data_IF_918908723107
#
_entry.id   IF_918908723107
#
_cell.length_a   1.000
_cell.length_b   1.000
_cell.length_c   1.000
_cell.angle_alpha   90.00
_cell.angle_beta   90.00
_cell.angle_gamma   90.00
#
_symmetry.space_group_name_H-M   'P 1'
#
loop_
_entity.id
_entity.type
_entity.pdbx_description
1 polymer ?
#
# COMPACT_ATOMS: atom_id res chain seq x y z
N UNK A 1 -5.15 -23.34 2.12
CA UNK A 1 -5.07 -24.13 0.58
C UNK A 1 -4.59 -23.39 -0.54
N UNK A 2 -4.68 -22.15 -0.26
CA UNK A 2 -3.65 -21.52 -1.45
C UNK A 2 -2.36 -21.59 -1.62
N UNK A 3 -1.44 -21.53 -0.63
CA UNK A 3 0.07 -21.56 -0.46
C UNK A 3 0.26 -22.92 -0.90
N UNK A 4 0.34 -23.66 -0.77
CA UNK A 4 0.70 -25.26 -1.30
C UNK A 4 0.52 -25.50 -2.21
N UNK A 5 -0.31 -24.75 -3.38
CA UNK A 5 -0.49 -24.59 -4.90
C UNK A 5 0.61 -23.96 -5.38
N UNK A 6 0.91 -22.83 -4.91
CA UNK A 6 2.08 -21.81 -5.49
C UNK A 6 3.50 -22.36 -5.63
N UNK A 7 3.81 -22.79 -4.34
CA UNK A 7 5.27 -23.61 -4.60
C UNK A 7 5.11 -24.80 -5.36
N UNK A 8 3.95 -25.47 -5.53
CA UNK A 8 3.73 -26.57 -6.94
C UNK A 8 3.94 -25.88 -8.10
N UNK A 9 3.24 -24.77 -8.58
CA UNK A 9 3.40 -24.05 -10.13
C UNK A 9 4.99 -23.79 -10.57
N UNK A 10 5.22 -23.66 -9.23
CA UNK A 10 6.99 -22.46 -9.77
C UNK A 10 8.11 -23.59 -9.57
N UNK A 11 7.41 -25.01 -9.27
CA UNK A 11 8.86 -26.02 -8.94
C UNK A 11 8.72 -27.29 -10.06
N UNK A 12 7.12 -27.24 -9.81
CA UNK A 12 6.82 -28.71 -11.08
C UNK A 12 7.49 -28.56 -12.43
N UNK A 13 7.45 -27.60 -13.17
CA UNK A 13 8.21 -27.38 -14.62
C UNK A 13 9.72 -27.41 -14.59
N UNK A 14 10.22 -27.02 -13.35
CA UNK A 14 11.92 -27.34 -13.11
C UNK A 14 12.64 -28.64 -13.11
N UNK A 15 11.92 -29.68 -12.63
CA UNK A 15 11.90 -31.02 -12.30
C UNK A 15 11.72 -31.80 -13.59
N UNK A 16 10.77 -31.28 -14.50
CA UNK A 16 9.83 -31.96 -15.80
C UNK A 16 11.09 -31.82 -17.03
N UNK A 17 12.13 -32.19 -16.85
CA UNK A 17 12.84 -32.09 -18.50
C UNK A 17 13.09 -33.29 -18.77
N UNK A 18 11.53 -33.50 -19.43
CA UNK A 18 11.65 -34.63 -20.16
C UNK A 18 9.81 -34.85 -21.07
N UNK A 19 9.27 -33.88 -21.62
CA UNK A 19 8.44 -33.99 -22.11
C UNK A 19 8.30 -32.49 -23.14
N UNK A 20 7.75 -33.12 -24.81
CA UNK A 20 8.22 -31.76 -25.88
C UNK A 20 7.16 -31.14 -25.57
N UNK A 21 6.52 -30.72 -24.73
CA UNK A 21 5.43 -29.41 -24.50
C UNK A 21 6.05 -27.94 -23.76
N UNK A 22 5.89 -26.91 -24.06
CA UNK A 22 6.18 -25.98 -23.46
C UNK A 22 5.25 -24.97 -22.69
N UNK A 23 5.25 -25.14 -21.46
CA UNK A 23 4.07 -25.11 -20.28
C UNK A 23 4.42 -23.32 -20.01
N UNK A 24 3.51 -22.91 -20.19
CA UNK A 24 3.33 -21.24 -19.83
C UNK A 24 2.22 -20.91 -18.38
N UNK A 25 3.09 -20.06 -17.37
CA UNK A 25 2.26 -19.98 -16.57
C UNK A 25 0.58 -20.11 -16.29
N UNK A 26 -0.14 -18.94 -17.27
CA UNK A 26 -1.15 -18.32 -17.60
C UNK A 26 -1.58 -19.03 -18.83
N UNK A 27 -2.94 -19.37 -19.51
CA UNK A 27 -3.19 -19.59 -20.70
C UNK A 27 -3.46 -18.48 -21.37
N UNK A 28 -3.48 -17.32 -21.44
CA UNK A 28 -3.60 -16.09 -22.28
C UNK A 28 -2.83 -16.45 -23.48
N UNK A 29 -3.62 -15.55 -24.75
CA UNK A 29 -3.85 -15.27 -25.63
C UNK A 29 -1.70 -13.96 -25.84
N UNK A 30 -1.18 -15.51 -27.19
CA UNK A 30 0.16 -14.10 -26.95
C UNK A 30 0.21 -14.05 -28.60
N UNK A 31 0.25 -13.22 -29.27
CA UNK A 31 0.11 -12.89 -30.76
C UNK A 31 1.59 -13.28 -31.36
N UNK A 32 2.11 -13.96 -30.99
CA UNK A 32 3.96 -14.70 -31.62
C UNK A 32 4.29 -15.86 -31.03
N UNK A 33 4.81 -16.52 -31.99
CA UNK A 33 4.85 -18.18 -31.45
C UNK A 33 6.25 -18.07 -30.53
N UNK A 34 5.69 -18.85 -29.57
CA UNK A 34 6.26 -19.13 -28.29
C UNK A 34 6.98 -20.47 -28.45
N UNK A 35 7.01 -21.04 -29.38
CA UNK A 35 8.08 -21.91 -29.84
C UNK A 35 9.70 -22.49 -29.50
N UNK A 36 10.24 -20.83 -29.76
CA UNK A 36 11.42 -20.84 -29.49
C UNK A 36 11.68 -20.38 -28.19
N UNK A 37 13.10 -20.99 -27.48
CA UNK A 37 13.58 -20.29 -25.79
C UNK A 37 13.57 -19.16 -25.97
N UNK A 38 13.61 -18.16 -26.50
CA UNK A 38 13.96 -16.53 -26.01
C UNK A 38 12.45 -16.11 -26.08
N UNK A 39 11.67 -16.17 -26.54
CA UNK A 39 10.48 -15.53 -27.16
C UNK A 39 9.46 -16.50 -25.72
N UNK A 40 9.48 -17.77 -25.63
CA UNK A 40 9.28 -18.71 -24.08
C UNK A 40 9.62 -18.14 -23.24
N UNK A 41 10.89 -17.80 -22.73
CA UNK A 41 11.50 -17.07 -21.79
C UNK A 41 11.23 -16.00 -21.32
N UNK A 42 11.07 -14.60 -22.21
CA UNK A 42 10.72 -13.59 -22.13
C UNK A 42 8.86 -13.33 -21.64
N UNK A 43 8.31 -14.24 -22.56
CA UNK A 43 6.85 -14.69 -21.67
C UNK A 43 6.35 -15.48 -20.75
N UNK A 44 7.34 -15.98 -20.97
CA UNK A 44 6.95 -16.64 -19.00
C UNK A 44 7.77 -15.79 -18.12
N UNK A 45 8.61 -15.20 -18.13
CA UNK A 45 9.28 -14.31 -17.13
C UNK A 45 8.16 -13.06 -16.65
N UNK A 46 7.43 -12.57 -18.12
CA UNK A 46 6.50 -11.60 -18.26
C UNK A 46 5.36 -12.16 -17.69
N UNK A 47 4.60 -12.96 -17.57
CA UNK A 47 3.49 -13.97 -16.70
C UNK A 47 3.55 -14.26 -15.60
N UNK A 48 4.83 -14.85 -14.81
CA UNK A 48 5.42 -14.72 -13.33
C UNK A 48 5.33 -13.47 -12.57
N UNK A 49 5.86 -12.56 -13.33
CA UNK A 49 5.82 -11.39 -13.13
C UNK A 49 4.91 -10.23 -12.70
N UNK A 50 3.53 -10.81 -14.05
CA UNK A 50 2.32 -10.01 -13.84
C UNK A 50 1.64 -11.21 -12.33
N UNK A 51 1.91 -11.98 -12.35
CA UNK A 51 1.51 -13.12 -11.65
C UNK A 51 1.61 -13.10 -10.02
N UNK A 52 3.31 -12.37 -9.81
CA UNK A 52 3.49 -12.06 -8.81
C UNK A 52 3.30 -10.56 -8.32
N UNK A 53 3.04 -9.97 -9.18
CA UNK A 53 2.45 -8.34 -8.96
C UNK A 53 1.07 -8.61 -9.00
N UNK A 54 -0.10 -9.31 -9.10
CA UNK A 54 -1.19 -9.72 -9.30
C UNK A 54 -1.52 -10.06 -7.63
N UNK A 55 -0.55 -10.86 -7.23
CA UNK A 55 -0.68 -11.59 -5.94
C UNK A 55 0.17 -10.62 -4.64
N UNK A 56 1.71 -10.11 -5.06
CA UNK A 56 1.95 -8.64 -3.98
C UNK A 56 0.75 -7.71 -3.98
N UNK A 57 -0.82 -6.99 -4.90
CA UNK A 57 -1.12 -6.01 -5.07
C UNK A 57 -2.44 -6.79 -4.22
N UNK A 58 -2.77 -7.87 -4.13
CA UNK A 58 -4.27 -8.58 -3.16
C UNK A 58 -3.52 -8.65 -2.21
N UNK A 59 -2.31 -9.16 -1.83
CA UNK A 59 -1.54 -9.13 -0.67
C UNK A 59 -1.26 -7.91 -0.04
N UNK A 60 -0.80 -6.89 -0.63
CA UNK A 60 -0.72 -5.00 0.22
C UNK A 60 -2.13 -5.23 0.93
N UNK A 61 -2.85 -4.96 0.18
CA UNK A 61 -4.21 -4.97 0.78
C UNK A 61 -4.78 -5.97 1.78
N UNK A 62 -4.33 -6.91 1.12
CA UNK A 62 -5.43 -8.04 2.60
C UNK A 62 -4.02 -7.94 3.89
N UNK A 63 -2.47 -7.69 3.59
CA UNK A 63 -1.72 -7.74 4.90
C UNK A 63 -2.10 -6.89 5.23
N UNK A 64 -2.71 -5.59 5.51
CA UNK A 64 -2.77 -5.10 6.39
C UNK A 64 -4.71 -4.64 7.32
N UNK A 65 -5.48 -5.54 6.35
CA UNK A 65 -6.77 -6.39 6.91
C UNK A 65 -6.59 -7.28 7.94
N UNK A 66 -5.49 -8.58 7.18
CA UNK A 66 -5.42 -9.72 7.45
C UNK A 66 -4.36 -9.65 8.59
N UNK A 67 -3.37 -8.42 8.64
CA UNK A 67 -2.84 -8.80 9.97
C UNK A 67 -3.39 -8.25 10.78
N UNK A 68 -4.49 -7.24 11.20
CA UNK A 68 -5.19 -7.63 11.90
C UNK A 68 -6.74 -8.32 12.45
N UNK A 69 -7.05 -8.65 11.03
CA UNK A 69 -7.71 -9.81 11.25
C UNK A 69 -7.57 -11.66 11.65
N UNK A 70 -5.75 -11.52 11.08
CA UNK A 70 -5.40 -12.73 11.66
C UNK A 70 -5.00 -12.78 12.90
N UNK A 71 -4.85 -11.46 14.06
CA UNK A 71 -4.66 -11.85 15.34
C UNK A 71 -5.85 -12.24 15.92
N UNK A 72 -7.09 -11.81 15.70
CA UNK A 72 -8.28 -12.78 16.19
C UNK A 72 -8.90 -13.63 15.29
N UNK A 73 -8.37 -13.61 13.80
CA UNK A 73 -9.26 -15.05 13.24
C UNK A 73 -8.17 -16.29 13.54
N UNK A 74 -7.25 -16.15 13.45
CA UNK A 74 -6.17 -17.35 14.02
C UNK A 74 -6.43 -18.11 15.48
N UNK A 75 -7.19 -17.60 16.21
CA UNK A 75 -7.71 -17.87 17.79
C UNK A 75 -8.83 -18.38 17.58
N UNK A 76 -9.33 -18.76 16.35
CA UNK A 76 -10.86 -18.40 16.18
C UNK A 76 -11.01 -20.14 14.77
N UNK A 77 -9.71 -19.56 13.97
CA UNK A 77 -9.82 -20.70 12.95
C UNK A 77 -8.69 -21.74 13.16
N UNK A 78 -8.13 -21.66 14.63
CA UNK A 78 -7.31 -22.65 14.72
C UNK A 78 -8.12 -23.87 15.64
N UNK A 79 -8.90 -23.06 16.37
CA UNK A 79 -9.81 -23.64 17.04
C UNK A 79 -11.10 -24.47 16.32
N UNK A 80 -11.34 -23.92 14.87
CA UNK A 80 -12.53 -24.47 14.18
C UNK A 80 -12.02 -25.26 13.50
N UNK A 81 -10.63 -25.53 12.83
CA UNK A 81 -9.82 -26.11 11.99
C UNK A 81 -9.72 -27.16 13.02
N UNK A 82 -9.24 -27.62 14.09
CA UNK A 82 -9.09 -28.79 15.10
C UNK A 82 -10.61 -28.85 15.34
N UNK A 83 -11.47 -28.62 16.10
CA UNK A 83 -12.92 -29.04 16.00
C UNK A 83 -13.22 -29.86 14.81
N UNK A 84 -13.54 -29.40 13.37
CA UNK A 84 -13.86 -29.89 12.39
C UNK A 84 -12.85 -31.11 11.57
N UNK A 85 -11.36 -30.88 11.97
CA UNK A 85 -10.61 -32.51 11.62
C UNK A 85 -11.08 -33.33 12.90
N UNK A 86 -11.30 -33.03 13.88
CA UNK A 86 -11.59 -34.10 15.00
C UNK A 86 -13.24 -34.82 15.04
N UNK A 87 -14.16 -33.72 14.25
CA UNK A 87 -15.26 -34.67 13.63
C UNK A 87 -15.09 -34.91 12.84
N UNK A 88 -14.76 -34.53 11.82
CA UNK A 88 -14.31 -35.25 10.54
C UNK A 88 -13.84 -36.79 10.90
N UNK A 89 -13.21 -36.78 11.57
CA UNK A 89 -12.08 -38.03 11.92
C UNK A 89 -12.75 -39.29 12.28
N UNK A 90 -13.93 -38.15 13.69
CA UNK A 90 -14.95 -39.61 14.61
C UNK A 90 -15.83 -40.03 13.74
N UNK A 91 -16.38 -38.61 12.52
CA UNK A 91 -17.22 -39.34 11.41
C UNK A 91 -16.82 -40.30 10.15
N UNK A 92 -15.59 -40.69 10.11
CA UNK A 92 -14.71 -41.30 8.99
C UNK A 92 -14.96 -42.96 10.21
N UNK A 93 -14.84 -43.26 11.42
CA UNK A 93 -14.50 -43.51 12.07
C UNK A 93 -15.85 -44.41 12.85
N UNK A 94 -17.02 -43.32 13.04
CA UNK A 94 -18.38 -43.74 12.96
C UNK A 94 -19.13 -43.70 11.91
N UNK A 95 -19.04 -43.76 10.44
CA UNK A 95 -20.17 -43.74 9.97
C UNK A 95 -20.15 -45.18 9.11
N UNK A 96 -19.19 -46.18 9.17
CA UNK A 96 -19.67 -47.49 9.28
C UNK A 96 -20.06 -48.21 10.01
N UNK A 97 -19.89 -47.59 11.13
CA UNK A 97 -20.87 -48.40 12.43
C UNK A 97 -21.88 -48.55 12.46
N UNK A 98 -22.33 -47.21 12.39
CA UNK A 98 -24.03 -46.82 11.65
C UNK A 98 -24.17 -47.99 10.70
N UNK A 99 -23.73 -48.08 9.85
CA UNK A 99 -23.98 -49.02 8.34
C UNK A 99 -24.04 -50.66 8.74
N UNK A 100 -23.91 -51.18 10.50
CA UNK A 100 -23.82 -52.51 10.24
C UNK A 100 -25.33 -53.29 10.68
N UNK A 101 -26.20 -53.06 10.26
CA UNK A 101 -27.56 -53.00 9.69
C UNK A 101 -27.60 -53.76 8.27
N UNK A 102 -27.07 -53.43 7.50
CA UNK A 102 -26.52 -53.36 5.44
C UNK A 102 -25.80 -54.88 5.38
N UNK A 103 -25.47 -55.69 6.08
CA UNK A 103 -24.97 -56.81 5.40
C UNK A 103 -23.51 -56.73 4.75
N UNK A 104 -23.04 -55.26 4.49
CA UNK A 104 -21.67 -55.04 3.65
C UNK A 104 -20.58 -54.91 4.67
N UNK A 105 -19.15 -55.10 4.71
CA UNK A 105 -18.41 -55.24 5.73
C UNK A 105 -17.47 -53.71 4.65
N UNK A 106 -17.45 -52.65 5.11
CA UNK A 106 -17.03 -51.55 4.78
C UNK A 106 -15.72 -51.57 6.04
N UNK A 107 -14.67 -51.18 4.67
CA UNK A 107 -12.92 -50.76 5.50
C UNK A 107 -13.01 -48.93 4.85
N UNK A 108 -12.12 -47.92 6.21
CA UNK A 108 -12.16 -46.96 5.84
C UNK A 108 -11.12 -46.22 5.21
N UNK A 109 -10.54 -47.43 4.51
CA UNK A 109 -9.73 -47.01 2.93
C UNK A 109 -9.65 -48.36 2.29
N UNK A 110 -9.67 -48.26 1.10
CA UNK A 110 -9.68 -49.14 0.15
C UNK A 110 -7.75 -49.48 -0.17
N UNK A 111 -7.68 -49.97 0.69
CA UNK A 111 -6.03 -50.75 0.80
C UNK A 111 -5.91 -52.43 0.75
N UNK A 112 -4.94 -53.00 -0.39
CA UNK A 112 -5.10 -53.77 -0.13
C UNK A 112 -4.67 -54.73 0.78
N UNK A 113 -5.21 -55.98 1.40
CA UNK A 113 -4.83 -56.36 2.55
C UNK A 113 -4.51 -58.06 1.96
N UNK A 114 -3.70 -59.04 2.91
CA UNK A 114 -3.35 -60.09 1.87
C UNK A 114 -3.99 -61.31 2.93
N UNK A 115 -4.79 -60.97 3.83
CA UNK A 115 -5.75 -61.83 4.16
C UNK A 115 -7.35 -62.16 3.60
N UNK A 116 -8.46 -62.98 4.12
CA UNK A 116 -9.46 -62.86 3.69
C UNK A 116 -10.45 -61.99 4.97
N UNK A 117 -10.87 -60.89 4.48
CA UNK A 117 -11.49 -59.80 5.50
C UNK A 117 -13.16 -60.73 5.71
N UNK A 118 -13.46 -61.83 5.10
CA UNK A 118 -14.99 -62.55 5.57
C UNK A 118 -15.34 -62.48 7.40
N UNK A 119 -14.37 -62.77 8.25
CA UNK A 119 -14.26 -63.14 9.53
C UNK A 119 -13.96 -61.83 10.09
N UNK A 120 -15.12 -61.57 11.45
CA UNK A 120 -15.11 -60.78 12.25
C UNK A 120 -14.03 -60.05 12.72
N UNK A 121 -13.11 -60.92 13.38
CA UNK A 121 -12.03 -60.63 14.23
C UNK A 121 -10.64 -60.01 13.33
N UNK A 122 -10.69 -60.28 12.13
CA UNK A 122 -9.46 -59.76 10.99
C UNK A 122 -10.35 -58.50 10.41
N UNK A 123 -11.20 -58.20 10.32
CA UNK A 123 -12.10 -57.24 9.93
C UNK A 123 -12.09 -56.24 11.18
N UNK A 124 -12.15 -56.00 12.58
CA UNK A 124 -12.25 -55.19 13.26
C UNK A 124 -10.73 -55.10 13.57
N UNK A 125 -9.55 -56.21 13.10
CA UNK A 125 -8.34 -55.23 13.51
C UNK A 125 -8.06 -54.25 12.51
N UNK A 126 -8.17 -54.88 11.49
CA UNK A 126 -7.88 -53.69 10.28
C UNK A 126 -8.57 -52.68 10.45
N UNK A 127 -9.66 -52.68 10.83
CA UNK A 127 -10.85 -51.54 10.94
C UNK A 127 -10.05 -50.48 11.51
N UNK A 128 -9.40 -51.19 13.10
CA UNK A 128 -9.05 -50.13 13.83
C UNK A 128 -7.49 -49.55 13.59
N UNK A 129 -7.41 -50.58 12.54
CA UNK A 129 -5.49 -50.52 12.47
C UNK A 129 -5.71 -49.35 11.28
N UNK A 130 -6.63 -49.37 10.33
CA UNK A 130 -6.46 -48.19 9.66
C UNK A 130 -7.46 -46.90 9.67
N UNK A 131 -8.32 -46.83 11.16
CA UNK A 131 -8.88 -45.95 11.51
C UNK A 131 -7.60 -44.83 12.24
N UNK A 132 -6.77 -45.99 13.26
CA UNK A 132 -5.69 -45.14 13.98
C UNK A 132 -4.65 -44.79 12.86
N UNK A 133 -4.50 -44.94 11.87
CA UNK A 133 -3.26 -44.44 10.77
C UNK A 133 -3.99 -43.28 10.32
N UNK A 134 -5.31 -43.21 9.77
CA UNK A 134 -6.20 -42.08 9.32
C UNK A 134 -6.03 -41.08 10.35
N UNK A 135 -6.55 -41.34 11.65
CA UNK A 135 -6.70 -40.69 12.71
C UNK A 135 -5.16 -39.96 13.02
N UNK A 136 -4.43 -40.85 13.30
CA UNK A 136 -2.82 -40.16 13.01
C UNK A 136 -2.50 -39.51 11.91
N UNK A 137 -2.43 -39.90 11.23
CA UNK A 137 -1.89 -38.79 9.71
C UNK A 137 -2.94 -37.35 9.55
N UNK A 138 -4.19 -37.77 9.95
CA UNK A 138 -5.30 -36.17 10.11
C UNK A 138 -4.27 -35.26 11.43
N UNK A 139 -4.16 -35.50 12.73
CA UNK A 139 -3.48 -35.31 13.32
C UNK A 139 -2.18 -34.54 13.39
N UNK A 140 -1.43 -35.53 12.57
CA UNK A 140 -0.06 -34.76 11.89
C UNK A 140 -0.40 -33.91 11.59
N UNK A 141 -1.26 -33.94 10.66
CA UNK A 141 -1.55 -33.15 9.27
C UNK A 141 -1.38 -31.55 9.87
N UNK A 142 -2.66 -31.66 10.60
CA UNK A 142 -3.08 -30.53 11.30
C UNK A 142 -2.16 -29.76 12.43
N UNK A 143 -1.34 -30.97 12.81
CA UNK A 143 -0.55 -30.14 13.54
C UNK A 143 0.53 -29.37 13.27
N UNK A 144 1.40 -30.18 11.56
CA UNK A 144 1.98 -29.43 11.15
C UNK A 144 1.71 -27.98 10.24
N UNK A 145 0.28 -27.82 9.75
CA UNK A 145 -0.43 -27.06 9.39
C UNK A 145 -0.19 -25.87 10.58
N UNK A 146 -1.41 -26.09 11.61
CA UNK A 146 -1.06 -25.44 12.52
C UNK A 146 0.20 -24.34 13.09
N UNK A 147 1.21 -25.73 12.76
CA UNK A 147 2.62 -24.70 13.56
C UNK A 147 3.20 -24.38 12.24
N UNK A 148 2.65 -24.50 10.96
CA UNK A 148 3.51 -23.33 9.65
C UNK A 148 2.51 -22.71 9.96
N UNK A 149 1.07 -22.16 10.46
CA UNK A 149 0.67 -21.04 10.42
C UNK A 149 0.85 -20.02 11.70
N UNK A 150 1.60 -20.52 12.76
CA UNK A 150 1.84 -20.27 13.92
C UNK A 150 3.07 -19.08 13.75
N UNK A 151 3.97 -19.94 12.81
CA UNK A 151 5.54 -19.53 12.89
C UNK A 151 5.29 -18.37 11.80
N UNK A 152 4.12 -18.40 10.51
CA UNK A 152 3.80 -17.26 9.71
C UNK A 152 3.24 -16.09 10.26
N UNK A 153 2.66 -16.25 11.19
CA UNK A 153 1.95 -15.43 11.94
C UNK A 153 2.94 -14.50 12.43
N UNK A 154 3.94 -15.25 13.67
CA UNK A 154 4.79 -14.66 14.28
C UNK A 154 5.65 -13.57 13.43
N UNK A 155 5.79 -14.42 12.06
CA UNK A 155 7.10 -13.86 11.36
C UNK A 155 5.98 -12.83 10.71
N UNK A 156 4.74 -12.44 10.47
CA UNK A 156 4.27 -11.52 9.88
C UNK A 156 4.51 -10.40 10.74
N UNK A 157 4.24 -10.43 11.88
CA UNK A 157 3.89 -9.42 13.38
C UNK A 157 5.80 -8.91 12.96
N UNK A 158 6.32 -9.89 13.07
CA UNK A 158 8.35 -9.51 13.17
C UNK A 158 8.39 -8.31 12.02
N UNK A 159 7.90 -8.99 10.73
CA UNK A 159 8.10 -8.34 9.59
C UNK A 159 7.58 -6.78 9.86
N UNK A 160 6.35 -6.46 10.70
CA UNK A 160 5.90 -4.97 10.28
C UNK A 160 7.12 -4.24 11.46
N UNK A 161 7.12 -5.01 12.81
CA UNK A 161 8.18 -3.90 13.55
C UNK A 161 9.66 -4.04 12.41
N UNK A 162 10.35 -4.47 11.94
CA UNK A 162 11.43 -4.64 11.16
C UNK A 162 11.23 -3.19 10.09
N UNK A 163 9.92 -3.50 9.23
CA UNK A 163 9.53 -2.23 8.58
C UNK A 163 9.54 -0.76 9.30
N UNK A 164 8.79 -0.89 10.20
CA UNK A 164 9.05 -0.08 11.07
C UNK A 164 10.04 0.55 11.63
N UNK A 165 11.08 -0.09 12.24
CA UNK A 165 12.27 -0.06 12.80
C UNK A 165 13.30 0.76 11.51
N UNK A 166 13.32 0.12 10.27
CA UNK A 166 13.57 0.16 8.87
C UNK A 166 13.32 1.87 8.06
N UNK A 167 12.23 2.09 8.66
CA UNK A 167 11.52 3.94 8.36
C UNK A 167 12.33 4.73 9.02
N UNK A 168 11.96 4.49 10.01
CA UNK A 168 12.51 5.23 11.25
C UNK A 168 13.92 5.63 11.43
N UNK A 169 14.52 4.55 11.20
CA UNK A 169 16.28 4.32 10.99
C UNK A 169 16.40 5.35 9.93
N UNK A 170 15.79 4.99 8.41
CA UNK A 170 16.10 5.65 7.42
C UNK A 170 15.99 7.47 7.62
N UNK A 171 14.68 7.61 8.00
CA UNK A 171 14.07 9.18 8.36
C UNK A 171 14.93 9.67 9.26
N UNK A 172 15.74 9.32 10.13
CA UNK A 172 16.80 9.73 10.87
C UNK A 172 18.06 10.01 10.23
N UNK A 173 18.30 9.15 9.25
CA UNK A 173 19.82 9.19 8.77
C UNK A 173 19.33 10.26 7.67
N UNK A 174 18.22 10.02 7.07
CA UNK A 174 18.26 11.50 6.07
C UNK A 174 18.30 13.05 7.30
N UNK A 175 17.49 12.96 7.83
CA UNK A 175 17.58 14.18 8.74
C UNK A 175 18.77 14.54 8.94
N UNK A 176 19.86 13.28 9.66
CA UNK A 176 21.25 13.88 10.01
C UNK A 176 21.66 14.36 8.31
N UNK A 177 21.46 13.95 7.22
CA UNK A 177 21.83 14.57 6.28
C UNK A 177 21.68 15.77 5.61
N UNK A 178 20.06 16.03 5.91
CA UNK A 178 19.98 17.77 5.80
C UNK A 178 20.62 18.21 6.57
N UNK A 179 20.85 17.87 8.09
CA UNK A 179 21.87 18.58 8.75
C UNK A 179 23.10 19.20 8.03
N UNK A 180 23.41 18.00 7.76
CA UNK A 180 24.80 17.66 7.17
C UNK A 180 25.16 18.78 5.95
N UNK A 181 24.39 18.67 4.76
CA UNK A 181 24.38 19.76 3.55
C UNK A 181 23.76 20.86 3.66
N UNK A 182 23.49 21.54 4.95
CA UNK A 182 23.23 22.48 5.17
C UNK A 182 23.50 23.88 4.16
N UNK A 183 25.05 23.59 4.12
CA UNK A 183 25.74 24.59 3.55
C UNK A 183 25.80 24.72 2.03
N UNK A 184 25.12 23.36 1.73
CA UNK A 184 24.88 23.33 0.10
C UNK A 184 23.57 23.21 -0.26
N UNK A 185 23.14 24.66 -0.69
CA UNK A 185 21.43 25.13 -0.89
C UNK A 185 20.87 23.73 -2.18
N UNK A 186 21.93 22.98 -2.81
CA UNK A 186 21.13 22.44 -3.90
C UNK A 186 21.21 20.41 -3.43
N UNK A 187 21.71 20.25 -2.69
CA UNK A 187 21.60 18.95 -1.95
C UNK A 187 21.11 18.81 -0.56
N UNK A 188 20.71 20.37 -0.30
CA UNK A 188 19.65 20.31 0.98
C UNK A 188 18.36 20.23 0.64
N UNK A 189 17.89 20.65 -0.46
CA UNK A 189 16.85 20.88 -1.51
C UNK A 189 16.33 19.89 -2.11
N UNK A 190 17.11 19.01 -2.50
CA UNK A 190 16.84 17.01 -2.72
C UNK A 190 16.77 16.31 -1.41
N UNK A 191 17.68 16.64 -0.52
CA UNK A 191 17.33 16.00 0.79
C UNK A 191 16.22 16.74 1.78
N UNK A 192 15.89 17.61 1.71
CA UNK A 192 14.19 17.82 2.28
C UNK A 192 13.20 17.57 1.34
N UNK A 193 12.84 17.43 0.64
CA UNK A 193 12.31 16.65 -0.31
C UNK A 193 11.84 15.35 0.31
N UNK A 194 12.96 14.88 0.47
CA UNK A 194 12.77 13.18 0.52
C UNK A 194 12.56 12.85 2.17
N UNK A 195 13.34 13.81 2.83
CA UNK A 195 12.77 13.63 4.48
C UNK A 195 11.43 14.50 5.01
N UNK A 196 11.11 15.50 3.88
CA UNK A 196 9.67 15.73 4.38
C UNK A 196 8.71 14.52 4.36
N UNK A 197 8.87 13.77 3.22
CA UNK A 197 8.08 12.40 2.37
C UNK A 197 8.31 11.68 3.38
N UNK A 198 9.51 11.20 4.29
CA UNK A 198 9.57 10.19 5.10
C UNK A 198 9.08 10.81 6.54
N UNK A 199 9.26 11.96 6.83
CA UNK A 199 8.62 12.67 8.42
C UNK A 199 7.38 12.35 8.39
N UNK A 200 6.38 12.91 7.54
CA UNK A 200 5.35 12.53 7.16
C UNK A 200 4.72 11.26 7.30
N UNK A 201 5.45 10.55 6.98
CA UNK A 201 5.30 8.46 6.60
C UNK A 201 5.42 8.39 8.22
N UNK A 202 6.15 8.56 9.01
CA UNK A 202 6.76 8.24 10.17
C UNK A 202 5.41 8.98 10.82
N UNK A 203 4.80 10.72 11.16
CA UNK A 203 4.11 10.98 11.54
C UNK A 203 2.33 10.23 11.27
N UNK A 204 2.25 9.86 10.18
CA UNK A 204 1.22 8.88 9.75
C UNK A 204 1.05 7.53 10.23
N UNK A 205 2.24 6.87 10.42
CA UNK A 205 2.23 5.54 11.05
C UNK A 205 1.99 5.63 12.61
N UNK A 206 2.68 6.30 12.99
CA UNK A 206 1.93 7.21 14.45
C UNK A 206 1.05 7.41 14.71
N UNK A 207 0.35 8.40 13.90
CA UNK A 207 -1.19 8.26 14.52
C UNK A 207 -1.97 7.33 14.30
N UNK A 208 -1.93 6.27 13.07
CA UNK A 208 -2.76 4.78 12.90
C UNK A 208 -2.32 3.97 14.07
N UNK A 209 -1.59 3.97 14.63
CA UNK A 209 -1.21 3.10 15.50
C UNK A 209 -1.55 3.68 16.98
N UNK A 210 -1.96 5.02 17.18
CA UNK A 210 -2.15 5.72 18.54
C UNK A 210 -3.86 5.75 18.17
N UNK A 211 -4.52 5.24 17.41
CA UNK A 211 -5.92 5.18 16.91
C UNK A 211 -5.86 4.32 16.12
N UNK A 212 -6.08 3.10 16.69
CA UNK A 212 -5.94 1.77 16.01
C UNK A 212 -7.41 1.28 16.08
N UNK A 213 -7.96 1.40 18.00
CA UNK A 213 -9.14 1.20 18.63
C UNK A 213 -10.33 1.89 17.68
N UNK A 214 -9.83 3.44 17.39
CA UNK A 214 -10.80 4.06 16.82
C UNK A 214 -11.41 4.03 15.62
N UNK A 215 -10.05 3.52 14.84
CA UNK A 215 -10.46 3.04 13.37
C UNK A 215 -11.01 1.76 13.01
N UNK A 216 -10.70 0.92 14.43
CA UNK A 216 -11.47 -0.39 14.33
C UNK A 216 -13.19 -0.43 14.64
N UNK A 217 -13.19 0.72 15.36
CA UNK A 217 -14.35 1.04 15.78
C UNK A 217 -15.24 1.57 14.55
N UNK A 218 -14.66 2.22 13.78
CA UNK A 218 -15.01 2.87 12.52
C UNK A 218 -15.61 1.47 11.06
N UNK A 219 -14.58 0.46 11.11
CA UNK A 219 -14.88 -0.04 10.88
C UNK A 219 -16.15 -1.39 11.42
N UNK A 220 -16.81 -1.32 12.83
CA UNK A 220 -17.62 -1.49 13.02
C UNK A 220 -18.57 -1.21 12.70
N UNK A 221 -18.80 0.21 13.14
CA UNK A 221 -19.87 1.20 12.57
C UNK A 221 -20.46 0.77 11.11
N UNK A 222 -19.61 0.44 10.45
CA UNK A 222 -19.75 -0.16 8.74
C UNK A 222 -20.58 -1.19 8.81
N UNK A 223 -20.14 -2.20 9.42
CA UNK A 223 -20.72 -3.52 9.82
C UNK A 223 -21.87 -3.96 10.43
N UNK A 224 -22.74 -2.81 11.32
CA UNK A 224 -23.45 -2.33 11.82
C UNK A 224 -25.18 -2.85 10.52
N UNK A 225 -26.14 -4.05 10.97
CA UNK A 225 -27.18 -4.00 10.34
C UNK A 225 -27.95 -3.16 9.53
N UNK A 226 -27.59 -2.12 9.77
CA UNK A 226 -28.10 -0.90 9.33
C UNK A 226 -27.25 -0.37 8.37
N UNK A 227 -26.08 -0.45 7.88
CA UNK A 227 -25.44 0.28 6.86
C UNK A 227 -24.78 -1.10 5.60
N UNK A 228 -25.44 -2.36 6.21
CA UNK A 228 -25.75 -3.28 5.18
C UNK A 228 -26.80 -3.73 4.57
N UNK A 229 -26.57 -3.49 2.87
CA UNK A 229 -27.70 -3.65 1.97
C UNK A 229 -28.74 -4.70 2.39
N UNK A 230 -30.37 -4.06 1.86
CA UNK A 230 -31.07 -5.19 1.79
C UNK A 230 -31.80 -5.82 0.90
N UNK A 231 -31.81 -5.16 -0.62
CA UNK A 231 -32.17 -5.18 -1.81
C UNK A 231 -30.97 -5.55 -2.61
N UNK A 232 -31.36 -5.62 -3.97
CA UNK A 232 -30.46 -5.82 -5.25
C UNK A 232 -30.05 -4.75 -5.84
N UNK A 233 -30.77 -3.75 -5.85
CA UNK A 233 -30.86 -1.96 -5.62
C UNK A 233 -29.75 -1.43 -4.73
N UNK A 234 -29.81 -1.76 -3.49
CA UNK A 234 -28.78 -1.25 -2.35
C UNK A 234 -27.52 -1.81 -2.52
N UNK A 235 -27.54 -2.84 -2.97
CA UNK A 235 -26.00 -4.03 -3.51
C UNK A 235 -25.46 -3.12 -4.45
N UNK A 236 -26.39 -2.51 -5.72
CA UNK A 236 -25.95 -2.13 -6.52
C UNK A 236 -24.97 -0.39 -6.33
N UNK A 237 -25.82 0.18 -5.39
CA UNK A 237 -25.15 1.03 -5.26
C UNK A 237 -24.11 0.96 -4.72
N UNK A 238 -23.67 0.47 -3.33
CA UNK A 238 -22.76 -0.26 -2.70
C UNK A 238 -21.55 -0.59 -3.41
N UNK A 239 -21.99 -1.49 -4.45
CA UNK A 239 -20.56 -1.93 -5.51
C UNK A 239 -20.14 -0.75 -6.42
N UNK A 240 -21.42 -0.29 -6.59
CA UNK A 240 -20.30 1.35 -7.40
C UNK A 240 -19.36 1.66 -6.71
N UNK A 241 -19.61 2.36 -5.34
CA UNK A 241 -18.78 3.38 -4.80
C UNK A 241 -17.53 2.56 -4.43
N UNK A 242 -17.54 0.97 -4.31
CA UNK A 242 -16.78 0.20 -3.83
C UNK A 242 -15.45 -0.20 -4.92
N UNK A 243 -16.33 -0.39 -6.28
CA UNK A 243 -15.55 0.04 -7.33
C UNK A 243 -14.56 1.16 -7.71
N UNK A 244 -15.38 2.54 -7.46
CA UNK A 244 -14.68 3.59 -7.31
C UNK A 244 -13.90 4.18 -6.51
N UNK A 245 -13.94 3.61 -4.97
CA UNK A 245 -12.78 3.18 -4.13
C UNK A 245 -11.39 2.71 -4.63
N UNK A 246 -11.69 1.19 -4.97
CA UNK A 246 -10.65 0.20 -5.41
C UNK A 246 -9.88 0.75 -6.87
N UNK A 247 -10.82 1.37 -7.60
CA UNK A 247 -9.71 2.01 -8.86
C UNK A 247 -8.73 3.67 -8.52
N UNK A 248 -9.66 4.25 -7.84
CA UNK A 248 -8.83 5.11 -6.97
C UNK A 248 -7.97 4.99 -6.43
N UNK A 249 -7.62 4.15 -5.77
CA UNK A 249 -6.25 3.24 -4.46
C UNK A 249 -5.62 2.52 -5.36
N UNK A 250 -5.63 1.69 -6.96
CA UNK A 250 -5.07 0.87 -7.80
C UNK A 250 -4.12 2.42 -8.98
N UNK A 251 -4.89 3.34 -9.25
CA UNK A 251 -4.13 4.39 -9.68
C UNK A 251 -3.69 5.09 -9.23
N UNK A 252 -3.45 5.70 -7.53
CA UNK A 252 -2.38 5.85 -7.24
C UNK A 252 -1.36 5.27 -6.93
N UNK A 253 -1.47 3.94 -6.52
CA UNK A 253 -0.32 3.20 -6.59
C UNK A 253 0.42 3.08 -7.16
N UNK A 254 -0.20 2.92 -8.99
CA UNK A 254 0.80 2.80 -9.86
C UNK A 254 1.41 3.90 -10.03
N UNK A 255 1.22 5.15 -9.96
CA UNK A 255 1.12 6.37 -9.88
C UNK A 255 2.60 6.56 -9.19
N UNK A 256 2.44 6.25 -7.76
CA UNK A 256 3.56 6.37 -6.87
C UNK A 256 4.68 5.20 -7.20
N UNK A 257 4.25 4.26 -7.72
CA UNK A 257 5.49 2.59 -7.82
C UNK A 257 5.82 3.82 -8.88
N UNK A 258 5.56 4.01 -10.32
CA UNK A 258 6.18 4.75 -11.20
C UNK A 258 7.29 5.22 -10.94
N UNK A 259 6.58 6.14 -9.96
CA UNK A 259 7.85 7.51 -9.35
C UNK A 259 8.73 7.04 -8.83
N UNK A 260 8.57 6.13 -7.80
CA UNK A 260 9.29 5.47 -6.92
C UNK A 260 10.64 4.28 -7.80
N UNK A 261 10.15 3.84 -8.83
CA UNK A 261 10.53 2.85 -9.82
C UNK A 261 11.85 3.69 -10.78
N UNK A 262 11.63 5.03 -10.97
CA UNK A 262 12.21 6.18 -11.57
C UNK A 262 13.13 6.40 -10.79
N UNK A 263 13.63 6.83 -9.16
CA UNK A 263 14.43 6.64 -8.39
C UNK A 263 15.63 5.98 -8.66
N UNK A 264 15.06 4.55 -8.38
CA UNK A 264 15.72 3.47 -8.81
C UNK A 264 16.59 3.20 -9.83
N UNK A 265 15.97 3.27 -11.02
CA UNK A 265 16.56 3.02 -12.45
C UNK A 265 17.66 3.96 -12.78
N UNK A 266 17.24 5.13 -12.39
CA UNK A 266 18.25 6.17 -12.93
C UNK A 266 20.47 6.07 -12.70
N UNK A 267 20.24 5.82 -11.41
CA UNK A 267 21.29 5.24 -10.53
C UNK A 267 21.98 3.88 -11.35
N UNK A 268 20.71 3.06 -11.27
CA UNK A 268 21.23 1.68 -11.89
C UNK A 268 21.71 1.59 -13.42
N UNK A 269 21.43 2.55 -13.87
CA UNK A 269 21.51 2.76 -15.61
C UNK A 269 22.63 3.90 -15.14
N UNK A 270 23.45 4.39 -14.54
CA UNK A 270 24.41 5.43 -13.86
C UNK A 270 25.79 4.16 -13.85
N UNK A 271 25.78 3.34 -13.08
CA UNK A 271 26.16 2.32 -12.66
C UNK A 271 26.70 1.34 -13.79
N UNK A 272 25.60 0.78 -15.05
CA UNK A 272 25.94 0.06 -15.80
C UNK A 272 26.72 1.09 -16.79
N UNK A 273 26.83 2.19 -17.15
CA UNK A 273 26.84 2.89 -18.09
C UNK A 273 28.18 3.76 -17.92
N UNK A 274 29.03 4.48 -16.60
CA UNK A 274 29.79 4.71 -16.07
C UNK A 274 30.68 4.38 -15.16
N UNK A 275 29.72 3.00 -14.80
CA UNK A 275 30.97 2.33 -13.01
C UNK A 275 30.60 3.58 -11.89
N UNK A 276 29.93 4.53 -12.56
CA UNK A 276 29.54 5.06 -10.63
C UNK A 276 28.62 4.51 -9.60
N UNK A 277 29.35 4.45 -8.50
CA UNK A 277 28.65 3.91 -7.49
C UNK A 277 27.91 5.23 -6.81
N UNK A 278 26.72 5.43 -7.83
CA UNK A 278 25.57 6.65 -6.90
C UNK A 278 24.86 5.33 -6.31
N UNK A 279 24.28 6.18 -4.94
CA UNK A 279 22.96 5.43 -4.46
C UNK A 279 21.91 6.14 -4.79
N UNK A 280 20.90 5.47 -4.82
CA UNK A 280 19.13 6.03 -5.08
C UNK A 280 18.69 6.99 -4.18
N UNK A 281 18.97 6.98 -3.59
CA UNK A 281 18.92 7.63 -2.09
C UNK A 281 19.39 8.45 -1.28
N UNK A 282 20.38 9.96 -1.57
CA UNK A 282 21.54 11.05 -0.79
C UNK A 282 20.99 10.36 0.46
N UNK A 283 20.71 9.91 1.48
CA UNK A 283 20.60 10.13 2.73
C UNK A 283 22.14 9.63 3.57
N UNK A 284 22.18 10.08 4.74
CA UNK A 284 23.85 9.39 5.24
C UNK A 284 24.02 8.42 5.88
N UNK A 285 25.20 7.87 5.46
CA UNK A 285 25.71 6.33 5.92
C UNK A 285 27.22 6.77 6.86
N UNK A 286 27.17 6.20 7.69
CA UNK A 286 27.82 5.74 8.53
C UNK A 286 29.11 5.37 8.47
N UNK A 287 29.37 4.51 7.57
CA UNK A 287 30.02 3.17 6.72
C UNK A 287 30.30 3.79 5.15
N UNK A 288 31.67 3.42 5.08
CA UNK A 288 32.53 3.41 3.53
C UNK A 288 32.01 2.51 2.60
N UNK A 289 31.11 3.05 1.61
CA UNK A 289 30.41 2.51 0.46
C UNK A 289 31.45 1.89 -0.80
N UNK A 290 33.01 2.12 -0.28
CA UNK A 290 33.51 1.60 -1.73
C UNK A 290 34.21 0.45 -2.14
N UNK A 291 33.14 -0.89 -1.34
CA UNK A 291 33.39 -2.20 -1.63
C UNK A 291 31.80 -2.55 -2.64
N UNK A 292 31.88 -3.32 -3.55
CA UNK A 292 30.80 -3.50 -4.23
C UNK A 292 29.39 -4.06 -3.33
N UNK A 293 30.22 -5.17 -2.61
CA UNK A 293 28.74 -5.81 -1.81
C UNK A 293 28.49 -5.46 -0.62
N UNK A 294 29.08 -4.09 0.15
CA UNK A 294 28.75 -3.19 0.82
C UNK A 294 27.37 -2.24 0.04
N UNK A 295 28.13 -1.90 -0.71
CA UNK A 295 27.41 -0.95 -1.94
C UNK A 295 25.63 -1.23 -2.48
N UNK A 296 26.30 -3.13 -2.88
CA UNK A 296 24.56 -3.77 -3.10
C UNK A 296 23.80 -3.85 -2.08
N UNK A 297 24.22 -4.43 -0.42
CA UNK A 297 23.28 -4.41 0.41
C UNK A 297 22.71 -2.90 0.54
N UNK A 298 23.52 -1.65 1.03
CA UNK A 298 23.00 -0.92 0.62
C UNK A 298 22.06 -0.25 -0.24
N UNK A 299 22.20 -0.65 -1.50
CA UNK A 299 21.61 -0.59 -3.10
C UNK A 299 20.00 -1.52 -2.76
N UNK A 300 19.99 -2.31 -1.87
CA UNK A 300 18.26 -3.63 -1.80
C UNK A 300 18.27 -3.07 -0.35
N UNK A 301 18.68 -2.45 0.30
CA UNK A 301 17.81 -1.89 2.06
C UNK A 301 17.20 -0.63 1.41
N UNK A 302 17.97 0.29 0.91
CA UNK A 302 17.27 1.28 0.34
C UNK A 302 16.21 1.45 -0.79
N UNK A 303 16.21 -0.08 -1.17
CA UNK A 303 15.03 -0.75 -2.32
C UNK A 303 14.21 -0.78 -1.85
N UNK A 304 13.83 -2.03 -0.40
CA UNK A 304 13.14 -2.20 0.32
C UNK A 304 12.62 -1.05 1.15
N UNK A 305 13.57 -0.16 1.65
CA UNK A 305 12.65 0.85 1.93
C UNK A 305 11.70 1.86 1.16
N UNK A 306 12.30 2.20 -0.11
CA UNK A 306 11.34 2.66 -0.60
C UNK A 306 10.10 2.14 -0.95
N UNK A 307 10.33 0.52 -1.30
CA UNK A 307 8.87 -0.50 -1.60
C UNK A 307 8.20 -0.13 -0.57
N UNK A 308 8.29 -0.33 0.77
CA UNK A 308 7.48 0.03 1.58
C UNK A 308 6.99 1.13 2.66
N UNK A 309 7.76 2.10 2.26
CA UNK A 309 7.91 3.50 2.27
C UNK A 309 6.57 4.00 1.55
N UNK A 310 6.44 3.50 -0.08
CA UNK A 310 5.73 3.93 -1.21
C UNK A 310 4.09 2.85 -0.52
N UNK A 311 4.33 2.01 -0.42
CA UNK A 311 3.43 0.72 0.31
C UNK A 311 2.06 1.49 1.54
N UNK A 312 2.86 1.55 2.61
CA UNK A 312 2.51 2.67 3.33
C UNK A 312 1.90 3.67 3.57
N UNK A 313 2.62 4.98 2.58
CA UNK A 313 1.94 5.94 2.52
C UNK A 313 0.62 6.50 1.45
N UNK A 314 0.54 5.06 0.49
CA UNK A 314 -0.28 5.10 -0.22
C UNK A 314 -1.53 4.15 0.61
N UNK A 315 -1.40 3.23 1.18
CA UNK A 315 -2.18 2.32 2.20
C UNK A 315 -3.01 3.89 3.10
N UNK A 316 -2.05 4.51 3.84
CA UNK A 316 -2.99 5.44 4.39
C UNK A 316 -3.47 6.35 3.75
N UNK A 317 -3.24 6.95 2.66
CA UNK A 317 -4.31 7.85 2.04
C UNK A 317 -5.39 7.23 1.78
N UNK A 318 -5.28 5.84 1.17
CA UNK A 318 -5.88 5.00 0.72
C UNK A 318 -7.67 4.77 1.67
N UNK A 319 -6.79 3.96 2.92
CA UNK A 319 -7.78 4.11 4.17
C UNK A 319 -8.90 5.64 4.44
N UNK A 320 -8.12 6.47 4.38
CA UNK A 320 -8.81 7.85 4.13
C UNK A 320 -10.27 8.52 3.45
N UNK A 321 -9.85 8.33 1.68
CA UNK A 321 -10.35 8.62 1.10
C UNK A 321 -11.41 7.29 0.57
N UNK A 322 -11.00 6.17 1.19
CA UNK A 322 -12.13 4.83 1.20
C UNK A 322 -13.10 5.00 2.23
N UNK A 323 -12.69 5.14 3.51
CA UNK A 323 -13.92 6.45 4.66
C UNK A 323 -14.51 7.07 3.90
N UNK A 324 -14.33 8.12 3.42
CA UNK A 324 -15.31 9.40 2.94
C UNK A 324 -16.09 8.52 1.60
N UNK A 325 -15.70 7.87 0.54
CA UNK A 325 -16.29 7.06 -0.82
C UNK A 325 -17.32 6.63 0.34
N UNK A 326 -17.30 5.59 1.48
CA UNK A 326 -18.12 4.45 2.04
C UNK A 326 -18.90 5.40 2.77
N UNK A 327 -18.83 6.51 3.49
CA UNK A 327 -19.65 7.65 3.95
C UNK A 327 -20.96 8.16 2.91
N UNK A 328 -19.97 8.17 2.01
CA UNK A 328 -21.19 8.90 0.98
C UNK A 328 -22.14 7.99 0.74
N UNK A 329 -21.55 6.65 0.30
CA UNK A 329 -22.28 5.52 -0.08
C UNK A 329 -23.58 5.13 0.93
N UNK A 330 -23.62 5.49 2.13
CA UNK A 330 -23.91 5.58 3.12
C UNK A 330 -25.13 6.81 3.26
N UNK A 331 -24.82 7.73 2.91
CA UNK A 331 -25.83 8.79 2.44
C UNK A 331 -26.52 8.31 1.17
N UNK A 332 -25.92 8.04 0.64
CA UNK A 332 -27.03 7.38 -1.20
C UNK A 332 -27.81 6.97 -0.69
N UNK A 333 -27.69 5.77 -0.10
CA UNK A 333 -28.35 4.38 0.54
C UNK A 333 -29.27 4.78 1.70
N UNK A 334 -28.78 5.75 2.24
CA UNK A 334 -30.46 6.14 2.98
C UNK A 334 -31.01 7.29 2.60
N UNK A 335 -30.70 8.66 1.58
CA UNK A 335 -31.67 9.11 0.70
C UNK A 335 -32.50 8.14 -0.18
N UNK A 336 -31.74 6.67 -0.81
CA UNK A 336 -32.88 6.24 -1.59
C UNK A 336 -34.00 5.44 -0.70
N UNK A 337 -33.33 5.11 1.14
CA UNK A 337 -34.53 4.31 1.60
C UNK A 337 -35.64 5.08 1.85
N UNK A 338 -35.01 6.46 2.20
CA UNK A 338 -35.79 7.33 2.55
C UNK A 338 -36.85 7.99 1.32
N UNK A 339 -36.40 7.73 0.25
CA UNK A 339 -37.55 7.93 -0.91
C UNK A 339 -38.47 6.74 -1.27
N UNK A 340 -38.00 5.46 -0.68
CA UNK A 340 -38.70 4.31 -1.33
C UNK A 340 -39.92 4.42 0.03
N UNK A 341 -39.60 4.89 1.39
CA UNK A 341 -40.78 4.66 2.42
C UNK A 341 -41.91 6.24 2.15
N UNK A 342 -41.12 7.50 1.72
CA UNK A 342 -42.16 8.61 1.04
C UNK A 342 -43.11 8.08 0.59
N UNK A 343 -42.40 7.35 -0.59
CA UNK A 343 -43.47 6.64 -1.54
C UNK A 343 -44.46 5.74 -1.22
N UNK A 344 -43.94 4.62 -0.59
CA UNK A 344 -45.33 4.08 0.38
C UNK A 344 -46.09 4.90 1.39
N UNK A 345 -45.87 5.91 1.55
CA UNK A 345 -46.34 6.60 2.65
C UNK A 345 -48.13 7.27 1.79
N UNK A 346 -47.84 7.55 0.51
CA UNK A 346 -49.19 7.80 -0.05
C UNK A 346 -49.83 6.41 -0.51
N UNK A 347 -49.90 5.21 -0.16
CA UNK A 347 -50.38 4.13 -0.05
C UNK A 347 -51.23 3.48 1.19
N UNK A 348 -51.70 4.46 2.12
CA UNK A 348 -51.89 4.34 3.73
C UNK A 348 -51.51 2.74 4.44
N UNK A 349 -50.37 3.01 4.54
CA UNK A 349 -49.72 2.05 5.94
C UNK A 349 -49.16 2.90 6.93
N UNK A 350 -49.33 3.18 7.83
CA UNK A 350 -49.19 4.15 8.90
C UNK A 350 -48.51 3.42 10.15
N UNK A 351 -48.24 2.52 10.11
CA UNK A 351 -48.27 1.38 11.83
C UNK A 351 -46.36 1.10 10.96
N UNK A 352 -46.11 0.57 9.82
CA UNK A 352 -45.04 0.61 9.55
C UNK A 352 -43.60 1.89 9.14
N UNK A 353 -44.36 2.61 9.17
CA UNK A 353 -44.03 4.18 8.79
C UNK A 353 -42.68 4.59 9.83
N UNK A 354 -43.37 5.10 11.18
CA UNK A 354 -42.67 5.22 12.24
C UNK A 354 -41.29 4.61 12.82
N UNK A 355 -41.43 2.64 12.58
CA UNK A 355 -40.55 2.54 12.42
C UNK A 355 -39.14 2.66 11.36
N UNK A 356 -39.58 3.31 10.26
CA UNK A 356 -38.92 3.14 9.40
C UNK A 356 -38.20 4.46 9.40
N UNK A 357 -38.54 5.54 9.83
CA UNK A 357 -38.39 6.82 10.12
C UNK A 357 -37.32 7.05 11.38
N UNK A 358 -37.55 6.54 12.34
CA UNK A 358 -36.98 5.88 13.41
C UNK A 358 -35.19 5.54 12.76
N UNK A 359 -35.65 4.50 11.73
CA UNK A 359 -34.31 3.77 11.26
C UNK A 359 -33.34 4.77 10.61
N UNK A 360 -34.47 5.52 9.66
CA UNK A 360 -33.50 6.74 9.01
C UNK A 360 -32.81 7.78 9.82
N UNK A 361 -33.18 8.52 10.45
CA UNK A 361 -33.23 9.28 11.77
C UNK A 361 -31.65 8.71 12.63
N UNK A 362 -31.66 7.06 13.12
CA UNK A 362 -30.49 6.52 13.48
C UNK A 362 -29.50 6.78 12.42
N UNK A 363 -29.80 6.23 11.29
CA UNK A 363 -28.77 6.12 10.71
C UNK A 363 -28.12 7.28 10.24
N UNK A 364 -28.83 8.91 10.10
CA UNK A 364 -28.18 9.77 9.98
C UNK A 364 -27.04 10.07 10.94
N UNK A 365 -27.64 10.07 12.35
CA UNK A 365 -26.85 10.21 13.28
C UNK A 365 -25.49 9.43 13.41
N UNK A 366 -25.60 8.10 12.65
CA UNK A 366 -24.14 7.26 12.58
C UNK A 366 -23.30 8.28 11.47
N UNK A 367 -24.24 8.30 10.00
CA UNK A 367 -23.01 8.81 9.36
C UNK A 367 -22.60 10.40 9.94
N UNK A 368 -23.12 10.83 10.98
CA UNK A 368 -22.74 12.07 11.52
C UNK A 368 -21.44 11.47 12.35
N UNK A 369 -21.44 10.39 13.05
CA UNK A 369 -20.44 10.15 14.11
C UNK A 369 -19.58 9.83 13.04
N UNK A 370 -19.51 8.98 12.09
CA UNK A 370 -18.61 8.50 11.12
C UNK A 370 -18.00 9.97 10.65
N UNK A 371 -18.51 10.86 9.86
CA UNK A 371 -17.70 11.86 9.23
C UNK A 371 -16.88 13.11 10.62
N UNK A 372 -17.44 12.80 11.55
CA UNK A 372 -16.61 13.61 12.87
C UNK A 372 -15.65 13.00 13.14
N UNK A 373 -15.47 11.60 13.36
CA UNK A 373 -13.99 10.82 13.23
C UNK A 373 -13.02 10.83 12.40
N UNK A 374 -13.68 10.85 11.14
CA UNK A 374 -12.95 11.42 9.59
C UNK A 374 -12.32 12.99 10.36
N UNK A 375 -12.70 13.72 10.61
CA UNK A 375 -12.31 15.22 11.01
C UNK A 375 -11.19 15.47 11.38
N UNK A 376 -10.38 14.35 12.11
CA UNK A 376 -9.24 14.29 12.77
C UNK A 376 -7.95 14.10 11.88
N UNK A 377 -8.07 13.45 11.05
CA UNK A 377 -7.45 13.05 10.01
C UNK A 377 -6.87 14.55 8.95
N UNK A 378 -8.23 14.94 8.91
CA UNK A 378 -8.36 16.70 8.25
C UNK A 378 -7.02 17.58 8.56
N UNK A 379 -6.70 17.30 10.01
CA UNK A 379 -5.84 18.05 10.73
C UNK A 379 -4.31 17.68 10.18
N UNK A 380 -3.94 16.45 10.32
CA UNK A 380 -3.07 15.78 9.89
C UNK A 380 -2.94 16.30 7.92
N UNK A 381 -3.83 16.50 7.11
CA UNK A 381 -3.40 16.64 5.98
C UNK A 381 -3.44 18.21 5.84
N UNK A 382 -3.74 18.97 6.59
CA UNK A 382 -3.92 20.32 6.68
C UNK A 382 -2.01 20.44 7.04
N UNK A 383 -2.07 19.79 8.27
CA UNK A 383 -0.36 20.07 8.93
C UNK A 383 0.34 19.46 7.18
N UNK A 384 0.14 18.57 6.80
CA UNK A 384 1.18 18.15 6.08
C UNK A 384 1.20 19.22 4.50
N UNK A 385 0.16 19.83 3.98
CA UNK A 385 -0.35 20.75 3.29
C UNK A 385 0.40 21.82 3.71
N UNK A 386 0.21 22.07 5.03
CA UNK A 386 0.85 23.88 4.98
C UNK A 386 3.00 23.05 5.50
N UNK A 387 3.70 22.29 5.59
CA UNK A 387 4.58 21.75 5.64
C UNK A 387 5.03 22.33 4.18
N UNK A 388 4.68 21.57 2.92
CA UNK A 388 4.53 21.61 1.92
C UNK A 388 4.75 23.18 1.35
N UNK A 389 3.89 23.89 1.58
CA UNK A 389 3.90 25.25 1.29
C UNK A 389 4.64 26.13 1.97
N UNK A 390 5.20 25.57 3.47
CA UNK A 390 6.40 26.65 4.19
C UNK A 390 7.82 25.98 3.37
N UNK A 391 7.95 25.17 2.86
CA UNK A 391 9.11 24.26 2.45
C UNK A 391 9.30 25.17 0.99
N UNK A 392 7.95 24.93 -0.05
CA UNK A 392 7.92 25.95 -1.14
C UNK A 392 8.03 27.99 -1.12
N UNK A 393 7.56 28.16 0.29
CA UNK A 393 7.87 29.08 0.63
C UNK A 393 9.64 29.48 0.87
N UNK A 394 10.12 28.98 1.48
CA UNK A 394 11.45 28.82 2.08
C UNK A 394 12.38 29.29 0.77
N UNK A 395 12.19 28.50 -0.47
CA UNK A 395 12.59 28.77 -1.65
C UNK A 395 12.71 29.45 -2.60
N UNK A 396 11.60 30.02 -2.59
CA UNK A 396 10.67 31.44 -3.19
C UNK A 396 11.48 32.86 -2.50
N UNK A 397 11.50 32.41 -0.95
CA UNK A 397 12.05 33.45 -0.06
C UNK A 397 13.88 33.59 -0.57
N UNK A 398 14.54 32.39 -0.23
CA UNK A 398 15.95 32.72 -0.25
C UNK A 398 16.32 32.93 -1.59
N UNK A 399 15.48 32.61 -2.79
CA UNK A 399 15.89 33.12 -4.14
C UNK A 399 15.50 34.26 -4.85
N UNK A 400 14.62 34.57 -3.96
CA UNK A 400 14.44 35.99 -4.10
C UNK A 400 15.78 37.14 -3.33
N UNK A 401 15.78 36.44 -1.71
CA UNK A 401 16.79 37.31 -1.27
C UNK A 401 18.18 37.15 -2.19
N UNK A 402 18.86 36.36 -2.97
CA UNK A 402 19.79 36.51 -3.53
C UNK A 402 19.90 36.72 -4.74
N UNK A 403 18.30 36.99 -5.31
CA UNK A 403 18.20 37.92 -6.70
C UNK A 403 18.42 39.30 -6.28
N UNK A 404 18.00 39.89 -5.21
CA UNK A 404 18.22 41.32 -4.26
C UNK A 404 19.82 41.71 -3.81
N UNK A 405 20.15 40.63 -3.65
CA UNK A 405 21.88 40.69 -3.37
C UNK A 405 22.89 41.11 -4.40
N UNK A 406 22.22 40.40 -5.21
CA UNK A 406 23.11 40.21 -6.58
C UNK A 406 22.54 41.55 -7.48
N UNK A 407 21.61 42.26 -7.40
CA UNK A 407 21.23 43.39 -8.08
C UNK A 407 22.15 44.19 -6.90
N UNK A 408 22.27 44.60 -5.63
CA UNK A 408 22.77 45.43 -4.83
C UNK A 408 24.36 45.31 -5.25
N UNK A 409 25.16 44.67 -6.25
CA UNK A 409 26.24 45.02 -6.25
C UNK A 409 26.60 45.89 -6.98
N UNK A 410 25.39 46.20 -8.30
CA UNK A 410 25.36 47.40 -8.78
C UNK A 410 25.39 48.57 -7.86
N UNK A 411 24.73 48.72 -6.89
CA UNK A 411 24.58 50.16 -6.15
C UNK A 411 25.63 49.82 -5.31
N UNK A 412 26.40 48.59 -4.88
CA UNK A 412 27.78 48.98 -4.15
C UNK A 412 28.91 49.67 -4.92
N UNK A 413 29.09 49.11 -6.08
CA UNK A 413 29.86 49.65 -6.90
C UNK A 413 29.09 51.29 -7.23
N UNK A 414 28.39 51.60 -7.29
CA UNK A 414 27.66 53.14 -7.71
C UNK A 414 28.48 53.98 -6.39
N UNK A 415 28.09 53.77 -5.34
CA UNK A 415 28.19 54.10 -3.92
C UNK A 415 29.93 54.02 -3.69
N UNK A 416 30.24 53.73 -4.34
CA UNK A 416 31.76 53.53 -3.80
C UNK A 416 32.50 54.84 -4.58
N UNK A 417 33.78 54.70 -4.70
CA UNK A 417 34.65 55.93 -5.02
C UNK A 417 35.27 55.65 -6.28
N UNK A 418 34.44 54.81 -7.30
CA UNK A 418 34.66 54.59 -8.35
C UNK A 418 35.37 55.38 -9.42
N UNK A 419 35.09 56.21 -9.26
CA UNK A 419 35.62 57.41 -10.10
C UNK A 419 37.07 57.85 -10.20
N UNK A 420 37.61 57.38 -8.88
CA UNK A 420 38.88 57.48 -8.39
C UNK A 420 39.85 56.59 -9.34
N UNK A 421 39.57 55.41 -8.94
CA UNK A 421 39.69 54.52 -9.89
C UNK A 421 40.62 54.58 -11.50
N UNK A 422 41.92 53.37 -11.97
CA UNK A 422 42.28 53.29 -12.73
C UNK A 422 41.11 53.54 -14.17
N UNK A 423 41.96 53.73 -15.67
CA UNK A 423 40.74 54.09 -16.86
C UNK A 423 40.54 52.40 -17.16
N UNK A 424 40.81 51.17 -16.79
CA UNK A 424 40.85 49.47 -16.69
C UNK A 424 40.31 49.60 -15.74
N UNK A 425 40.29 49.86 -14.88
CA UNK A 425 39.40 48.72 -13.58
C UNK A 425 37.92 49.81 -13.61
N UNK A 426 38.12 51.14 -13.85
CA UNK A 426 36.77 51.59 -14.36
C UNK A 426 35.61 50.90 -15.51
N UNK A 427 36.42 50.40 -16.60
CA UNK A 427 35.81 49.44 -17.13
C UNK A 427 35.21 48.37 -17.15
N UNK A 428 36.11 47.08 -16.11
CA UNK A 428 35.61 46.48 -15.44
C UNK A 428 34.27 46.40 -14.69
N UNK A 429 34.55 47.45 -13.84
CA UNK A 429 33.31 48.09 -12.76
C UNK A 429 32.23 48.62 -13.99
N UNK A 430 31.75 49.36 -14.63
CA UNK A 430 30.93 49.23 -15.43
C UNK A 430 30.41 47.69 -16.13
N UNK A 431 31.03 46.92 -16.46
CA UNK A 431 30.54 45.54 -16.49
C UNK A 431 30.05 45.21 -15.88
N UNK A 432 30.64 44.64 -14.52
CA UNK A 432 30.13 43.93 -13.39
C UNK A 432 28.78 44.84 -13.16
N UNK A 433 28.30 46.01 -13.01
CA UNK A 433 27.08 46.81 -13.14
C UNK A 433 26.19 46.61 -13.79
N UNK A 434 26.51 46.57 -15.09
CA UNK A 434 25.17 46.22 -16.17
C UNK A 434 24.85 44.63 -15.81
N UNK A 435 25.69 43.70 -15.75
CA UNK A 435 25.66 42.32 -15.60
C UNK A 435 24.57 42.35 -14.00
N UNK A 436 25.30 42.54 -13.24
CA UNK A 436 24.75 42.28 -11.70
C UNK A 436 23.12 43.16 -11.83
N UNK A 437 22.70 44.07 -12.78
CA UNK A 437 21.68 44.50 -13.09
C UNK A 437 20.41 43.50 -13.34
N UNK A 438 20.85 42.33 -13.77
CA UNK A 438 19.83 41.28 -14.15
C UNK A 438 19.47 40.77 -13.70
N UNK A 439 20.22 40.69 -11.89
CA UNK A 439 20.12 39.74 -10.98
C UNK A 439 20.76 38.48 -11.53
N UNK A 440 20.82 37.65 -10.15
CA UNK A 440 21.50 35.65 -10.45
C UNK A 440 19.99 35.45 -9.80
N UNK A 441 19.08 34.53 -10.74
CA UNK A 441 17.98 33.94 -10.32
C UNK A 441 17.78 32.15 -10.80
N UNK A 442 17.71 31.58 -10.03
CA UNK A 442 17.61 30.25 -10.01
C UNK A 442 16.12 29.76 -10.99
N UNK A 443 16.09 29.46 -11.91
CA UNK A 443 15.35 29.04 -13.05
C UNK A 443 15.23 27.83 -13.54
N UNK A 444 14.29 27.12 -13.85
CA UNK A 444 14.64 25.65 -14.87
C UNK A 444 14.19 25.90 -16.39
N UNK A 445 14.94 26.40 -17.37
CA UNK A 445 14.91 26.38 -18.54
C UNK A 445 14.13 27.22 -18.85
N UNK A 446 14.01 28.95 -18.03
CA UNK A 446 13.46 29.95 -18.07
C UNK A 446 11.97 29.77 -17.79
N UNK A 447 11.00 28.86 -17.38
CA UNK A 447 9.91 28.01 -17.12
C UNK A 447 9.66 28.66 -16.12
N UNK A 448 10.21 28.26 -15.14
CA UNK A 448 9.81 28.47 -13.51
C UNK A 448 11.06 29.27 -12.81
N UNK A 449 10.88 30.68 -12.06
CA UNK A 449 12.23 31.29 -11.35
C UNK A 449 11.56 30.94 -10.24
N UNK A 450 12.46 30.48 -9.06
CA UNK A 450 12.43 30.71 -7.85
C UNK A 450 12.49 32.09 -6.73
N UNK A 451 10.94 32.45 -6.87
CA UNK A 451 10.94 34.18 -6.74
C UNK A 451 10.04 34.13 -5.54
N UNK A 452 9.28 35.49 -4.99
CA UNK A 452 8.26 35.26 -4.01
C UNK A 452 6.54 35.26 -4.89
N UNK A 453 7.38 36.14 -6.09
CA UNK A 453 6.15 36.11 -7.39
C UNK A 453 5.40 34.94 -7.65
N UNK A 454 6.68 34.04 -7.89
CA UNK A 454 5.76 32.40 -8.49
C UNK A 454 5.18 32.11 -7.09
N UNK A 455 5.75 32.08 -6.05
CA UNK A 455 5.21 31.70 -4.79
C UNK A 455 3.68 31.92 -4.71
N UNK A 456 3.74 33.55 -5.18
CA UNK A 456 2.12 34.22 -4.42
C UNK A 456 1.24 33.62 -5.74
N UNK A 457 1.87 33.73 -7.07
CA UNK A 457 1.40 32.83 -8.81
C UNK A 457 0.57 31.60 -8.19
N UNK A 458 1.11 31.04 -7.32
CA UNK A 458 1.12 29.33 -6.93
C UNK A 458 -0.08 29.46 -6.02
N UNK A 459 -0.07 30.11 -4.82
CA UNK A 459 -1.17 30.41 -4.42
C UNK A 459 -2.55 30.79 -4.47
N UNK A 460 -2.63 31.96 -5.44
CA UNK A 460 -3.67 32.63 -6.09
C UNK A 460 -4.32 31.75 -6.83
N UNK A 461 -3.59 31.06 -8.13
CA UNK A 461 -3.74 30.15 -8.92
C UNK A 461 -4.59 28.97 -8.19
N UNK A 462 -4.28 28.13 -7.01
CA UNK A 462 -4.80 27.64 -6.14
C UNK A 462 -5.99 27.83 -5.26
N UNK A 463 -6.38 29.26 -5.30
CA UNK A 463 -7.41 29.24 -4.54
C UNK A 463 -8.39 29.76 -5.78
N UNK A 464 -8.16 30.15 -6.85
CA UNK A 464 -8.78 30.51 -7.86
C UNK A 464 -9.68 29.46 -8.44
N UNK A 465 -8.52 28.64 -8.53
CA UNK A 465 -9.38 27.16 -8.90
C UNK A 465 -10.26 26.32 -8.01
N UNK A 466 -9.75 26.33 -6.64
CA UNK A 466 -11.06 26.24 -5.46
C UNK A 466 -12.23 27.13 -5.54
N UNK A 467 -12.19 28.00 -5.61
CA UNK A 467 -13.54 29.03 -5.82
C UNK A 467 -13.86 28.53 -7.13
N UNK A 468 -13.14 28.62 -8.29
CA UNK A 468 -14.07 27.70 -9.49
C UNK A 468 -14.79 26.53 -9.32
N UNK A 469 -14.50 25.47 -8.56
CA UNK A 469 -14.65 24.28 -8.61
C UNK A 469 -16.00 24.62 -7.31
N UNK A 470 -15.57 25.28 -6.66
CA UNK A 470 -17.20 25.25 -5.78
C UNK A 470 -18.41 26.51 -6.35
N UNK A 471 -17.90 27.15 -6.93
CA UNK A 471 -19.19 27.86 -7.90
C UNK A 471 -19.43 26.93 -8.62
N UNK A 472 -18.50 25.80 -9.44
CA UNK A 472 -18.93 24.76 -10.57
C UNK A 472 -20.00 23.43 -9.79
N UNK A 473 -19.70 23.66 -8.54
CA UNK A 473 -20.46 22.62 -7.65
C UNK A 473 -22.16 23.53 -6.83
N UNK A 474 -21.87 24.67 -6.86
CA UNK A 474 -23.02 25.17 -6.61
C UNK A 474 -24.09 26.08 -7.56
#
# INVERSE_FOLDING_TARGET
>A
MCQATTVGFVIAPILGFGKDEWILPTKSYVPYSVSKILPYAATYLQQTAALFYAVMLNVSFDSLVYGFTIHACAKWSTLSFLIMSQATAVGLVMAPILGLGKGEWFLPTKSYVPYSISEIFPYVATYLQQAAALFYAIMLNVSFDSLVYGFTIHACGQIEYAVVFLIYEFTILDAVEVIRTRDHIHELTEGLFLGLTFLTLSVKYANFLLRENKVSELLDYLRIKMCQPKNSTEQLIMEEHNRKAKWSTVSFMMISFATGLGFMITPALGLLTKNEHVLPLKSYIPYSVSNLFIYLATYLQQFITLFYGIMLNVSFDSLIYGFIIHTCAQIELMCHRLTENLNCISSERKSQTNVSIEECVRHHLLVKILTRLLSFEFLSMLLYLSGMLLQLFYYCWYGNELELKSKGIATAIYSSDWTKVTPQDRKSLIFIMINSQKGIMFSYHGIFALSLNTFTWICRTSYSAYNLLQQASN
#
